data_IF_859497518895
#
_entry.id   IF_859497518895
#
_cell.length_a   1.000
_cell.length_b   1.000
_cell.length_c   1.000
_cell.angle_alpha   90.00
_cell.angle_beta   90.00
_cell.angle_gamma   90.00
#
_symmetry.space_group_name_H-M   'P 1'
#
loop_
_entity.id
_entity.type
_entity.pdbx_description
1 polymer ?
#
# COMPACT_ATOMS: atom_id res chain seq x y z
N UNK A 1 6.15 -34.87 0.42
CA UNK A 1 4.96 -33.62 0.44
C UNK A 1 6.16 -32.98 -0.56
N UNK A 2 5.40 -32.67 -1.60
CA UNK A 2 6.23 -31.78 -2.82
C UNK A 2 6.24 -30.26 -2.69
N UNK A 3 7.51 -29.68 -2.89
CA UNK A 3 7.63 -27.83 -2.62
C UNK A 3 6.32 -27.40 -3.17
N UNK A 4 5.80 -25.91 -3.31
CA UNK A 4 4.90 -25.12 -3.88
C UNK A 4 3.38 -25.33 -3.60
N UNK A 5 2.78 -24.48 -4.93
CA UNK A 5 1.53 -24.75 -4.76
C UNK A 5 0.45 -26.22 -4.98
N UNK A 6 -0.45 -26.79 -4.12
CA UNK A 6 -1.07 -28.03 -4.41
C UNK A 6 -2.74 -27.56 -4.81
N UNK A 7 -2.46 -27.95 -5.88
CA UNK A 7 -3.64 -28.27 -6.98
C UNK A 7 -4.62 -29.57 -7.53
N UNK A 8 -5.57 -29.38 -7.52
CA UNK A 8 -6.46 -30.37 -8.02
C UNK A 8 -5.47 -30.91 -9.35
N UNK A 9 -5.66 -32.25 -10.04
CA UNK A 9 -4.74 -33.15 -10.79
C UNK A 9 -5.48 -34.17 -11.24
N UNK A 10 -4.95 -34.55 -12.87
CA UNK A 10 -5.48 -35.79 -13.18
C UNK A 10 -5.54 -36.89 -12.16
N UNK A 11 -6.45 -37.47 -11.69
CA UNK A 11 -5.75 -38.91 -10.73
C UNK A 11 -5.64 -39.85 -11.61
N UNK A 12 -5.48 -41.28 -11.77
CA UNK A 12 -5.28 -42.54 -12.21
C UNK A 12 -6.90 -42.93 -12.05
N UNK A 13 -7.46 -43.42 -12.77
CA UNK A 13 -9.07 -44.65 -12.66
C UNK A 13 -9.99 -44.26 -11.81
N UNK A 14 -10.34 -43.27 -11.48
CA UNK A 14 -11.29 -43.32 -10.43
C UNK A 14 -11.13 -42.45 -9.32
N UNK A 15 -9.67 -41.96 -9.10
CA UNK A 15 -9.48 -41.48 -7.88
C UNK A 15 -9.91 -40.24 -8.10
N UNK A 16 -10.97 -39.36 -7.18
CA UNK A 16 -11.09 -37.98 -7.16
C UNK A 16 -10.41 -36.99 -6.96
N UNK A 17 -9.48 -37.36 -5.40
CA UNK A 17 -8.49 -36.17 -4.78
C UNK A 17 -7.34 -36.53 -5.05
N UNK A 18 -7.01 -36.39 -6.43
CA UNK A 18 -5.68 -36.60 -6.85
C UNK A 18 -5.25 -35.18 -6.63
N UNK A 19 -4.18 -34.92 -6.54
CA UNK A 19 -3.08 -33.64 -6.25
C UNK A 19 -1.65 -33.19 -6.38
N UNK A 20 -1.56 -32.44 -7.30
CA UNK A 20 0.03 -31.86 -7.71
C UNK A 20 0.17 -30.67 -7.33
N UNK A 21 1.64 -30.61 -7.25
CA UNK A 21 2.61 -29.66 -6.57
C UNK A 21 3.15 -28.64 -7.42
N UNK A 22 3.34 -27.58 -7.54
CA UNK A 22 3.87 -26.67 -8.88
C UNK A 22 4.69 -25.63 -8.53
N UNK A 23 5.57 -24.98 -8.65
CA UNK A 23 6.36 -23.98 -8.27
C UNK A 23 6.77 -23.18 -9.86
N UNK A 24 6.82 -21.66 -9.62
CA UNK A 24 7.03 -20.15 -10.93
C UNK A 24 6.28 -19.21 -10.33
N UNK A 25 6.42 -18.45 -11.38
CA UNK A 25 6.28 -16.78 -11.64
C UNK A 25 4.76 -17.18 -11.92
N UNK A 26 4.34 -17.88 -12.76
CA UNK A 26 2.79 -18.90 -13.22
C UNK A 26 2.09 -19.24 -11.63
N UNK A 27 2.57 -19.94 -11.00
CA UNK A 27 2.02 -19.66 -9.77
C UNK A 27 1.89 -18.56 -8.81
N UNK A 28 3.02 -17.66 -8.81
CA UNK A 28 2.83 -16.75 -7.83
C UNK A 28 1.60 -15.35 -8.50
N UNK A 29 1.45 -15.53 -9.82
CA UNK A 29 0.54 -14.50 -10.59
C UNK A 29 -1.11 -14.97 -10.16
N UNK A 30 -0.64 -16.25 -9.98
CA UNK A 30 -2.22 -16.97 -9.60
C UNK A 30 -2.75 -17.00 -8.56
N UNK A 31 -1.30 -17.04 -7.10
CA UNK A 31 -1.98 -16.57 -6.16
C UNK A 31 -2.05 -14.76 -6.02
N UNK A 32 -1.62 -13.99 -6.90
CA UNK A 32 -1.57 -12.50 -6.71
C UNK A 32 -3.47 -12.32 -7.23
N UNK A 33 -3.99 -12.80 -8.54
CA UNK A 33 -5.02 -12.88 -8.91
C UNK A 33 -6.07 -13.40 -8.01
N UNK A 34 -5.75 -14.08 -6.91
CA UNK A 34 -6.56 -14.66 -5.92
C UNK A 34 -6.82 -13.55 -5.19
N UNK A 35 -5.69 -12.67 -4.57
CA UNK A 35 -5.64 -12.13 -3.49
C UNK A 35 -6.76 -10.50 -3.95
N UNK A 36 -6.33 -10.33 -5.15
CA UNK A 36 -7.16 -9.17 -6.19
C UNK A 36 -8.36 -9.43 -6.10
N UNK A 37 -9.09 -11.12 -6.01
CA UNK A 37 -10.27 -11.06 -6.19
C UNK A 37 -10.80 -11.16 -4.83
N UNK A 38 -10.18 -11.23 -3.59
CA UNK A 38 -10.68 -11.60 -1.79
C UNK A 38 -10.50 -9.47 -1.84
N UNK A 39 -9.74 -9.42 -2.54
CA UNK A 39 -10.02 -7.41 -2.65
C UNK A 39 -11.21 -6.65 -3.05
N UNK A 40 -11.45 -7.27 -3.81
CA UNK A 40 -12.61 -6.85 -4.31
C UNK A 40 -13.79 -7.10 -3.98
N UNK A 41 -13.90 -8.08 -3.10
CA UNK A 41 -15.13 -9.14 -2.51
C UNK A 41 -15.26 -7.89 -1.50
N UNK A 42 -14.27 -7.52 -0.81
CA UNK A 42 -13.99 -6.50 0.40
C UNK A 42 -14.08 -4.79 -0.07
N UNK A 43 -14.13 -4.63 -1.10
CA UNK A 43 -14.18 -3.22 -1.48
C UNK A 43 -15.81 -3.31 -1.82
N UNK A 44 -16.58 -4.43 -2.54
CA UNK A 44 -18.16 -4.69 -3.08
C UNK A 44 -18.68 -4.73 -1.35
N UNK A 45 -18.51 -5.23 -0.49
CA UNK A 45 -18.85 -5.27 0.91
C UNK A 45 -18.66 -4.09 1.73
N UNK A 46 -17.65 -3.36 1.64
CA UNK A 46 -17.52 -2.09 2.20
C UNK A 46 -18.33 -0.77 1.38
N UNK A 47 -18.48 -0.82 0.25
CA UNK A 47 -19.22 0.12 -0.75
C UNK A 47 -20.79 -0.30 0.35
N UNK A 48 -21.12 -1.38 -0.14
CA UNK A 48 -22.60 -2.01 1.06
C UNK A 48 -23.16 -0.97 2.12
N UNK A 49 -21.41 -1.21 2.71
CA UNK A 49 -21.90 -0.94 4.03
C UNK A 49 -21.78 0.64 4.52
N UNK A 50 -20.70 1.36 3.50
CA UNK A 50 -20.57 3.22 4.01
C UNK A 50 -21.72 3.95 3.34
N UNK A 51 -22.20 2.98 2.72
CA UNK A 51 -23.36 4.25 1.54
C UNK A 51 -22.73 5.31 0.49
N UNK A 52 -23.26 5.72 -0.24
CA UNK A 52 -22.78 6.26 -1.46
C UNK A 52 -22.07 7.38 -1.00
N UNK A 53 -21.82 7.91 0.14
CA UNK A 53 -20.38 9.98 -0.23
C UNK A 53 -19.24 9.63 0.54
N UNK A 54 -19.12 8.06 0.82
CA UNK A 54 -17.27 7.87 1.53
C UNK A 54 -16.59 7.29 1.34
N UNK A 55 -16.75 6.10 0.32
CA UNK A 55 -15.92 5.58 -0.54
C UNK A 55 -15.86 5.69 -2.02
N UNK A 56 -14.86 5.32 -2.32
CA UNK A 56 -14.18 5.66 -3.65
C UNK A 56 -14.91 4.55 -4.67
N UNK A 57 -15.35 5.79 -5.88
CA UNK A 57 -16.36 5.79 -6.99
C UNK A 57 -15.72 3.94 -7.31
N UNK A 58 -16.78 2.93 -7.89
CA UNK A 58 -15.99 2.14 -8.93
C UNK A 58 -15.55 2.08 -9.98
N UNK A 59 -15.19 3.11 -10.59
CA UNK A 59 -14.53 3.33 -11.65
C UNK A 59 -12.73 3.81 -11.22
N UNK A 60 -12.49 3.70 -10.10
CA UNK A 60 -11.18 3.60 -9.85
C UNK A 60 -10.89 2.13 -8.84
N UNK A 61 -11.71 1.08 -9.21
CA UNK A 61 -11.85 -0.04 -8.33
C UNK A 61 -10.36 -0.54 -8.64
N UNK A 62 -10.03 -1.01 -10.35
CA UNK A 62 -8.77 -1.30 -10.86
C UNK A 62 -7.41 -0.62 -9.85
N UNK A 63 -7.54 1.00 -9.79
CA UNK A 63 -6.25 1.39 -9.48
C UNK A 63 -6.19 1.23 -7.77
N UNK A 64 -7.30 1.23 -7.14
CA UNK A 64 -7.22 1.01 -5.70
C UNK A 64 -7.37 -0.75 -5.36
N UNK A 65 -7.05 -1.73 -6.23
CA UNK A 65 -7.00 -2.93 -6.11
C UNK A 65 -6.00 -2.87 -6.28
N UNK A 66 -5.28 -2.43 -7.31
CA UNK A 66 -3.41 -2.32 -7.68
C UNK A 66 -3.15 -1.97 -6.42
N UNK A 67 -3.71 -0.82 -5.58
CA UNK A 67 -2.79 -0.59 -4.64
C UNK A 67 -3.16 -1.01 -3.53
N UNK A 68 -3.83 -1.70 -3.32
CA UNK A 68 -4.50 -2.41 -1.98
C UNK A 68 -3.24 -4.02 -1.86
N UNK A 69 -3.50 -4.42 -3.14
CA UNK A 69 -2.65 -5.50 -3.34
C UNK A 69 -1.29 -5.72 -3.06
N UNK A 70 -0.41 -4.03 -3.42
CA UNK A 70 1.11 -3.62 -3.44
C UNK A 70 0.56 -3.39 -1.61
N UNK A 71 0.54 -2.38 -1.03
CA UNK A 71 0.07 -2.20 0.31
C UNK A 71 0.09 -3.17 1.17
N UNK A 72 -0.67 -4.86 0.68
CA UNK A 72 -0.29 -5.84 1.59
C UNK A 72 1.44 -6.44 1.05
N UNK A 73 1.86 -6.43 0.44
CA UNK A 73 3.25 -6.83 -0.06
C UNK A 73 4.08 -5.91 1.00
N UNK A 74 5.31 -6.98 1.89
CA UNK A 74 6.57 -6.43 2.42
C UNK A 74 7.77 -7.34 2.56
N UNK A 75 9.03 -6.63 2.68
CA UNK A 75 9.84 -7.49 2.91
C UNK A 75 10.07 -8.37 4.09
N UNK A 76 9.85 -7.99 4.94
CA UNK A 76 9.75 -8.43 6.33
C UNK A 76 11.23 -9.07 6.86
N UNK A 77 11.44 -10.33 7.33
CA UNK A 77 12.53 -10.99 7.54
C UNK A 77 13.18 -11.61 6.07
N UNK A 78 12.44 -11.11 5.26
CA UNK A 78 12.92 -11.44 3.58
C UNK A 78 14.47 -11.09 3.37
N UNK A 79 14.67 -9.35 4.04
CA UNK A 79 15.77 -8.61 3.61
C UNK A 79 17.07 -9.13 4.53
N UNK A 80 17.36 -9.26 5.49
CA UNK A 80 18.18 -10.14 5.74
C UNK A 80 18.45 -11.26 5.33
N UNK A 81 17.94 -12.57 5.36
CA UNK A 81 17.63 -13.83 4.97
C UNK A 81 18.24 -13.44 2.93
N UNK A 82 17.96 -12.44 2.39
CA UNK A 82 18.54 -12.78 1.18
C UNK A 82 19.48 -11.42 1.11
N UNK A 83 19.95 -10.62 2.09
CA UNK A 83 21.37 -10.28 2.08
C UNK A 83 22.50 -11.14 2.05
N UNK A 84 22.49 -11.91 2.99
CA UNK A 84 23.18 -12.85 3.53
C UNK A 84 23.04 -14.25 2.43
N UNK A 85 21.79 -14.77 2.26
CA UNK A 85 22.15 -15.78 0.96
C UNK A 85 23.25 -15.15 -0.30
N UNK A 86 22.78 -13.94 -0.94
CA UNK A 86 23.40 -13.36 -1.91
C UNK A 86 24.38 -12.47 -1.73
N UNK A 87 24.92 -12.74 -0.62
CA UNK A 87 25.97 -12.02 -0.12
C UNK A 87 25.93 -10.64 -0.28
N UNK A 88 24.93 -9.83 -0.27
CA UNK A 88 25.08 -8.26 -0.60
C UNK A 88 25.56 -7.61 0.43
N UNK A 89 26.10 -6.54 0.11
CA UNK A 89 26.87 -5.51 1.62
C UNK A 89 26.98 -4.37 0.74
N UNK A 90 27.38 -3.08 2.05
CA UNK A 90 27.18 -1.30 1.57
C UNK A 90 25.69 -1.20 1.10
N UNK A 91 25.41 -0.10 0.64
CA UNK A 91 24.51 0.58 0.70
C UNK A 91 23.83 0.27 -0.50
N UNK A 92 24.14 -0.39 -1.18
CA UNK A 92 23.35 -0.84 -2.67
C UNK A 92 22.49 -1.99 -2.25
N UNK A 93 22.56 -2.51 -1.07
CA UNK A 93 22.09 -3.46 -0.97
C UNK A 93 20.13 -3.74 -1.45
N UNK A 94 19.46 -2.32 -0.91
CA UNK A 94 18.01 -2.15 -1.05
C UNK A 94 18.19 -1.77 -2.43
N UNK A 95 18.91 -1.81 -2.92
CA UNK A 95 18.35 -1.20 -4.34
C UNK A 95 18.30 -2.46 -5.30
N UNK A 96 19.30 -3.47 -4.76
CA UNK A 96 19.52 -4.62 -5.35
C UNK A 96 18.28 -5.68 -5.66
N UNK A 97 18.20 -5.88 -4.16
CA UNK A 97 17.01 -6.26 -3.44
C UNK A 97 15.78 -5.94 -3.86
N UNK A 98 15.41 -4.73 -4.38
CA UNK A 98 14.43 -4.11 -5.05
C UNK A 98 14.09 -4.41 -6.45
N UNK A 99 15.22 -4.91 -7.16
CA UNK A 99 15.18 -5.34 -8.55
C UNK A 99 14.77 -6.64 -8.28
N UNK A 100 14.97 -7.34 -7.60
CA UNK A 100 14.74 -8.91 -7.17
C UNK A 100 13.47 -9.28 -7.14
N UNK A 101 13.22 -8.71 -6.15
CA UNK A 101 11.79 -8.98 -4.92
C UNK A 101 10.76 -8.06 -5.33
N UNK A 102 10.94 -7.07 -6.10
CA UNK A 102 9.93 -5.55 -6.14
C UNK A 102 9.44 -5.04 -4.57
N UNK A 103 8.29 -5.07 -4.35
CA UNK A 103 7.58 -4.96 -2.94
C UNK A 103 7.60 -6.27 -1.86
N UNK A 104 8.26 -6.68 -2.47
CA UNK A 104 8.03 -8.53 -1.78
C UNK A 104 6.88 -9.03 -1.32
N UNK A 105 6.89 -10.14 -1.14
CA UNK A 105 5.51 -11.35 -1.09
C UNK A 105 4.61 -10.52 -0.33
N UNK A 106 2.81 -10.50 -1.19
CA UNK A 106 1.70 -9.99 -0.76
C UNK A 106 1.53 -11.21 0.91
N UNK A 107 1.02 -10.62 1.40
CA UNK A 107 0.08 -11.32 2.93
C UNK A 107 -0.91 -11.21 3.01
N UNK A 108 -2.00 -11.94 2.38
CA UNK A 108 -3.32 -11.92 2.06
C UNK A 108 -4.28 -11.49 3.32
N UNK A 109 -3.63 -11.88 4.87
CA UNK A 109 -4.18 -11.71 6.09
C UNK A 109 -3.81 -10.05 6.26
N UNK A 110 -2.87 -9.18 5.04
CA UNK A 110 -2.80 -7.41 5.54
C UNK A 110 -3.94 -7.10 4.51
N UNK A 111 -4.59 -7.77 3.91
CA UNK A 111 -5.50 -7.62 2.34
C UNK A 111 -6.67 -6.84 3.25
N UNK A 112 -6.71 -5.47 2.75
CA UNK A 112 -8.04 -4.96 3.56
C UNK A 112 -8.61 -5.02 4.19
N UNK A 113 -7.20 -5.23 5.34
CA UNK A 113 -8.14 -5.62 6.65
C UNK A 113 -7.42 -4.47 8.20
N UNK A 114 -8.34 -4.11 8.20
CA UNK A 114 -8.16 -2.74 9.53
C UNK A 114 -8.81 -3.51 10.82
N UNK A 115 -7.40 -3.29 11.46
CA UNK A 115 -7.45 -4.18 12.56
C UNK A 115 -7.48 -3.02 14.21
N UNK A 116 -7.63 -3.59 15.06
CA UNK A 116 -7.49 -2.19 16.34
C UNK A 116 -6.01 -1.72 16.82
N UNK A 117 -4.97 -2.52 15.72
CA UNK A 117 -3.49 -1.90 15.94
C UNK A 117 -3.56 -1.32 14.77
N UNK A 118 -4.23 -1.58 13.67
CA UNK A 118 -4.45 -0.88 12.31
C UNK A 118 -4.86 -0.09 11.37
N UNK A 119 -4.80 1.36 11.26
CA UNK A 119 -5.49 2.12 11.07
C UNK A 119 -5.27 2.14 9.26
N UNK A 120 -6.59 2.29 8.74
CA UNK A 120 -5.99 2.62 7.08
C UNK A 120 -7.06 3.53 6.55
N UNK A 121 -6.05 4.74 6.04
CA UNK A 121 -6.56 5.53 4.69
C UNK A 121 -6.89 5.13 3.77
N UNK A 122 -7.80 4.65 3.04
CA UNK A 122 -8.09 4.41 1.29
C UNK A 122 -8.61 5.68 0.93
N UNK A 123 -8.18 6.19 -0.60
CA UNK A 123 -8.17 7.63 -1.24
C UNK A 123 -8.19 6.89 -2.32
N UNK A 124 -9.33 7.41 -3.41
CA UNK A 124 -8.79 7.24 -4.89
C UNK A 124 -9.42 8.85 -5.49
N UNK A 125 -8.56 9.19 -6.93
CA UNK A 125 -9.10 9.99 -7.27
C UNK A 125 -8.64 10.51 -8.70
N UNK A 126 -9.08 11.43 -9.94
CA UNK A 126 -8.32 11.68 -10.70
C UNK A 126 -7.52 13.02 -10.46
N UNK A 127 -6.28 12.89 -11.18
CA UNK A 127 -4.82 14.22 -10.63
C UNK A 127 -4.78 14.66 -12.19
N UNK A 128 -4.72 16.41 -12.72
CA UNK A 128 -4.27 16.75 -13.55
C UNK A 128 -2.75 16.94 -13.65
N UNK A 129 -2.34 17.29 -14.83
CA UNK A 129 -0.86 17.72 -14.79
C UNK A 129 -0.83 19.13 -13.85
N UNK A 130 0.66 19.50 -13.24
CA UNK A 130 0.71 20.40 -12.02
C UNK A 130 -0.30 20.72 -10.88
N UNK A 131 -1.15 19.50 -10.74
CA UNK A 131 -1.90 19.60 -9.63
C UNK A 131 -1.50 18.88 -8.47
N UNK A 132 -1.86 19.46 -7.54
CA UNK A 132 -1.31 18.80 -5.93
C UNK A 132 -2.52 18.07 -5.21
N UNK A 133 -2.84 17.11 -5.13
CA UNK A 133 -3.94 16.09 -3.84
C UNK A 133 -3.54 15.84 -2.86
N UNK A 134 -4.18 16.33 -1.78
CA UNK A 134 -3.59 16.57 -0.01
C UNK A 134 -4.54 15.77 0.60
N UNK A 135 -4.15 14.33 1.25
CA UNK A 135 -4.88 13.64 2.03
C UNK A 135 -4.16 14.12 3.64
N UNK A 136 -5.01 13.93 4.41
CA UNK A 136 -4.97 14.40 5.81
C UNK A 136 -5.02 12.76 6.67
N UNK A 137 -4.22 12.42 6.96
CA UNK A 137 -4.13 11.04 7.57
C UNK A 137 -3.89 11.39 9.38
N UNK A 138 -5.36 11.72 10.20
CA UNK A 138 -5.17 11.68 11.27
C UNK A 138 -4.18 10.68 12.10
N UNK A 139 -3.55 11.40 13.36
CA UNK A 139 -2.42 10.70 14.06
C UNK A 139 -3.24 10.39 15.35
N UNK A 140 -3.60 8.82 15.93
CA UNK A 140 -3.53 8.47 16.76
C UNK A 140 -3.09 9.27 18.43
N UNK A 141 -4.00 9.74 18.96
CA UNK A 141 -3.16 10.62 20.21
C UNK A 141 -2.34 9.80 20.99
N UNK A 142 -3.06 8.60 21.27
CA UNK A 142 -2.55 7.33 22.07
C UNK A 142 -1.08 7.21 21.44
N UNK A 143 -0.67 7.47 20.69
CA UNK A 143 0.90 7.66 20.42
C UNK A 143 1.60 8.91 20.33
N UNK A 144 1.20 9.95 20.90
CA UNK A 144 1.67 11.07 21.21
C UNK A 144 2.47 11.08 22.03
N UNK A 145 3.93 11.49 21.68
CA UNK A 145 5.10 11.38 23.01
C UNK A 145 5.43 9.57 23.23
N UNK A 146 5.43 9.09 22.78
CA UNK A 146 5.44 7.55 22.95
C UNK A 146 6.75 6.91 22.27
N UNK A 147 7.50 6.34 22.79
CA UNK A 147 8.59 5.54 22.18
C UNK A 147 8.29 4.22 21.70
N UNK A 148 7.24 3.90 21.62
CA UNK A 148 6.82 2.70 20.79
C UNK A 148 7.14 2.47 19.41
N UNK A 149 7.53 1.44 19.31
CA UNK A 149 7.53 1.13 17.92
C UNK A 149 6.14 1.02 16.83
N UNK A 150 6.70 1.69 16.00
CA UNK A 150 5.74 2.09 14.81
C UNK A 150 5.78 1.80 13.78
N UNK A 151 5.13 1.42 12.36
CA UNK A 151 5.24 0.98 11.27
C UNK A 151 4.49 2.15 10.56
N UNK A 152 4.48 2.68 9.58
CA UNK A 152 3.78 3.41 8.44
C UNK A 152 4.04 3.03 7.29
N UNK A 153 3.13 2.25 6.36
CA UNK A 153 2.98 1.72 5.48
C UNK A 153 2.62 3.44 4.39
N UNK A 154 2.91 3.68 3.14
CA UNK A 154 2.11 4.45 2.64
C UNK A 154 2.64 3.64 1.10
N UNK A 155 1.24 3.54 0.22
CA UNK A 155 1.25 2.96 -0.85
C UNK A 155 0.22 3.61 -2.32
N UNK A 156 1.11 4.34 -2.92
CA UNK A 156 0.45 5.15 -3.82
C UNK A 156 0.31 4.45 -5.35
N UNK A 157 -0.65 3.99 -6.09
CA UNK A 157 -0.47 3.32 -7.47
C UNK A 157 -1.36 4.37 -8.51
N UNK A 158 -0.90 4.41 -9.73
CA UNK A 158 -1.88 5.03 -10.98
C UNK A 158 -1.85 4.06 -11.95
N UNK A 159 -2.85 4.47 -12.79
CA UNK A 159 -2.68 3.84 -14.20
C UNK A 159 -2.36 4.74 -15.21
N UNK A 160 -1.19 5.43 -15.42
CA UNK A 160 -0.67 5.94 -16.25
C UNK A 160 -0.98 5.46 -17.69
N UNK A 161 -1.52 6.37 -18.73
CA UNK A 161 -1.69 6.34 -20.32
C UNK A 161 -0.10 6.37 -21.16
N UNK A 162 -0.15 5.73 -21.54
CA UNK A 162 1.26 5.33 -22.38
C UNK A 162 1.37 5.94 -23.91
N UNK A 163 2.64 6.42 -24.29
CA UNK A 163 3.02 6.69 -25.33
C UNK A 163 3.78 5.87 -25.97
N UNK A 164 3.60 5.01 -26.85
CA UNK A 164 3.81 3.84 -27.49
C UNK A 164 5.21 4.04 -28.34
N UNK A 165 5.34 5.21 -28.82
CA UNK A 165 6.62 5.72 -29.33
C UNK A 165 7.82 6.33 -28.88
N UNK A 166 7.38 5.73 -27.70
CA UNK A 166 8.59 6.58 -25.94
C UNK A 166 9.12 5.37 -25.76
N UNK A 167 10.37 5.25 -25.44
CA UNK A 167 10.83 4.54 -24.54
C UNK A 167 11.00 3.87 -23.16
N UNK A 168 9.91 5.27 -22.71
CA UNK A 168 10.05 5.47 -21.36
C UNK A 168 8.56 5.53 -21.26
N UNK A 169 7.40 5.00 -22.05
CA UNK A 169 6.16 4.58 -22.13
C UNK A 169 4.90 5.37 -21.19
N UNK A 170 5.33 5.57 -20.06
CA UNK A 170 4.23 6.32 -19.55
C UNK A 170 4.33 7.38 -19.43
N UNK A 171 3.31 8.02 -19.57
CA UNK A 171 2.75 9.80 -19.94
C UNK A 171 2.53 10.29 -18.73
N UNK A 172 2.26 10.16 -17.60
CA UNK A 172 2.33 10.48 -16.01
C UNK A 172 3.01 9.59 -15.08
N UNK A 173 3.83 10.40 -14.42
CA UNK A 173 4.14 10.09 -13.10
C UNK A 173 3.47 10.65 -12.02
N UNK A 174 3.27 10.41 -11.16
CA UNK A 174 2.81 10.93 -9.79
C UNK A 174 4.02 10.25 -8.79
N UNK A 175 4.05 10.77 -7.36
CA UNK A 175 4.63 10.90 -6.43
C UNK A 175 4.05 11.06 -5.41
N UNK A 176 4.78 10.41 -3.79
CA UNK A 176 4.29 11.44 -2.71
C UNK A 176 5.85 11.46 -1.92
N UNK A 177 5.54 12.78 -1.28
CA UNK A 177 6.88 12.89 -0.95
C UNK A 177 6.71 12.57 1.09
N UNK A 178 6.69 11.70 1.59
CA UNK A 178 6.64 11.48 2.91
C UNK A 178 7.38 12.22 3.79
N UNK A 179 6.14 12.50 4.87
CA UNK A 179 6.74 13.77 5.81
C UNK A 179 7.31 12.45 7.14
N UNK A 180 9.00 12.47 7.22
CA UNK A 180 9.20 11.20 8.13
C UNK A 180 9.92 11.82 9.45
N UNK A 181 9.61 13.20 10.31
CA UNK A 181 10.22 14.12 11.17
C UNK A 181 8.74 13.86 11.93
N UNK A 182 7.41 14.16 11.83
CA UNK A 182 6.86 14.18 12.56
C UNK A 182 7.00 12.53 13.32
N UNK A 183 6.87 11.30 12.70
CA UNK A 183 6.47 10.18 13.12
C UNK A 183 8.04 10.19 13.31
N UNK A 184 9.34 10.58 13.56
CA UNK A 184 10.31 9.72 13.50
C UNK A 184 10.53 8.42 13.24
N UNK A 185 10.44 8.07 11.97
CA UNK A 185 10.50 7.00 11.49
C UNK A 185 11.80 7.18 9.67
N UNK A 186 12.24 5.68 10.03
CA UNK A 186 12.94 5.45 8.90
C UNK A 186 12.62 4.62 7.49
N UNK A 187 12.82 5.02 6.27
CA UNK A 187 12.81 3.88 5.92
C UNK A 187 13.15 2.43 5.21
N UNK A 188 12.54 1.40 5.45
CA UNK A 188 13.34 0.30 5.98
C UNK A 188 13.53 -0.75 4.58
N UNK A 189 12.24 -1.04 3.83
CA UNK A 189 12.25 -1.75 2.85
C UNK A 189 12.56 -1.50 1.25
N UNK A 190 11.75 -1.26 0.34
CA UNK A 190 12.38 -1.01 -0.81
C UNK A 190 13.19 0.34 -1.30
N UNK A 191 13.98 0.24 -1.94
CA UNK A 191 14.62 1.65 -2.55
C UNK A 191 13.45 3.14 -2.26
N UNK A 192 14.44 4.01 -1.86
CA UNK A 192 13.34 5.20 -2.01
C UNK A 192 13.60 6.01 -3.72
N UNK A 193 14.67 5.70 -4.14
CA UNK A 193 14.55 5.82 -5.69
C UNK A 193 14.30 5.26 -6.74
N UNK A 194 14.47 3.94 -6.53
CA UNK A 194 13.61 3.02 -7.04
C UNK A 194 12.14 2.67 -7.24
N UNK A 195 11.44 3.00 -6.42
CA UNK A 195 10.24 3.15 -6.08
C UNK A 195 9.40 4.25 -6.88
N UNK A 196 10.36 5.08 -7.49
CA UNK A 196 9.73 6.78 -8.01
C UNK A 196 9.86 6.27 -9.59
N UNK A 197 10.45 5.22 -10.02
CA UNK A 197 10.66 4.45 -11.29
C UNK A 197 9.13 4.05 -12.11
N UNK A 198 8.22 3.72 -11.37
CA UNK A 198 6.91 2.88 -11.25
C UNK A 198 5.72 3.62 -11.45
N UNK A 199 4.44 3.13 -11.62
CA UNK A 199 3.35 3.62 -11.87
C UNK A 199 2.83 2.94 -10.20
N UNK A 200 3.46 2.86 -9.10
CA UNK A 200 3.58 2.48 -8.13
C UNK A 200 4.66 3.26 -7.34
N UNK A 201 4.35 3.95 -6.09
CA UNK A 201 5.31 4.20 -5.25
C UNK A 201 4.95 3.85 -3.65
N UNK A 202 5.64 2.70 -3.19
CA UNK A 202 5.43 2.06 -2.15
C UNK A 202 6.50 2.42 -0.96
N UNK A 203 6.28 2.85 0.29
CA UNK A 203 7.46 2.88 1.12
C UNK A 203 6.91 2.22 2.30
N UNK A 204 7.89 1.49 3.05
CA UNK A 204 7.39 1.39 4.63
C UNK A 204 8.48 1.99 5.17
N UNK A 205 8.18 2.94 6.40
CA UNK A 205 8.71 3.23 7.68
C UNK A 205 8.77 2.91 8.98
N UNK A 206 9.81 2.51 10.38
CA UNK A 206 9.71 2.37 10.91
C UNK A 206 10.41 2.71 11.64
N UNK A 207 9.88 3.36 13.03
CA UNK A 207 10.78 3.77 14.57
C UNK A 207 10.47 3.27 15.51
N UNK A 208 11.22 4.05 16.23
CA UNK A 208 10.92 3.58 17.89
C UNK A 208 11.42 5.22 18.72
N UNK A 209 11.68 5.92 17.77
CA UNK A 209 12.45 7.41 18.87
C UNK A 209 11.15 7.80 19.61
N UNK A 210 11.07 8.85 20.36
CA UNK A 210 9.81 9.99 20.47
C UNK A 210 9.25 10.69 19.71
N UNK A 211 8.10 10.31 18.99
CA UNK A 211 7.74 10.89 18.31
C UNK A 211 7.08 12.31 18.64
N UNK A 212 7.21 13.35 18.21
CA UNK A 212 7.17 14.65 19.26
C UNK A 212 5.91 15.50 18.29
N UNK A 213 4.76 14.60 17.98
CA UNK A 213 3.69 15.41 17.16
C UNK A 213 2.55 15.68 17.98
N UNK A 214 2.04 16.57 18.21
CA UNK A 214 0.39 17.05 19.02
C UNK A 214 -0.54 15.73 18.88
N UNK A 215 -1.52 15.56 19.96
CA UNK A 215 -2.64 15.11 19.88
C UNK A 215 -3.73 16.12 19.31
N UNK A 216 -3.67 15.07 18.04
CA UNK A 216 -5.07 15.43 17.34
C UNK A 216 -4.49 15.86 15.88
N UNK A 217 -3.09 16.22 15.88
CA UNK A 217 -2.18 16.36 14.40
C UNK A 217 -2.64 15.69 13.33
N UNK A 218 -2.56 15.93 12.45
CA UNK A 218 -2.72 15.00 10.76
C UNK A 218 -1.22 15.04 10.05
N UNK A 219 -0.81 13.60 10.07
CA UNK A 219 -0.05 13.87 8.80
C UNK A 219 -0.44 14.10 7.54
N UNK A 220 -0.01 14.66 6.35
CA UNK A 220 -0.42 15.75 5.05
C UNK A 220 0.39 14.36 4.55
N UNK A 221 -0.25 13.74 3.31
CA UNK A 221 0.17 13.15 2.13
C UNK A 221 0.27 13.76 1.31
N UNK A 222 0.75 14.14 0.60
CA UNK A 222 0.52 15.69 -0.77
C UNK A 222 1.10 14.46 -1.84
N UNK A 223 0.64 14.36 -3.14
CA UNK A 223 0.46 13.94 -4.11
C UNK A 223 0.64 14.79 -5.75
N UNK A 224 1.63 14.68 -6.11
CA UNK A 224 1.71 15.47 -7.09
C UNK A 224 2.20 14.61 -8.34
N UNK A 225 1.39 15.34 -9.43
CA UNK A 225 1.39 15.32 -10.82
C UNK A 225 2.04 15.77 -11.84
N UNK A 226 3.05 15.14 -12.43
CA UNK A 226 3.94 15.35 -13.86
C UNK A 226 3.89 14.65 -15.22
N UNK A 227 3.74 15.78 -16.17
CA UNK A 227 4.04 14.81 -17.25
C UNK A 227 5.45 14.13 -17.83
N UNK A 228 5.64 13.04 -18.49
CA UNK A 228 6.45 11.78 -18.70
C UNK A 228 6.79 11.99 -20.16
N UNK A 229 6.89 11.12 -20.42
CA UNK A 229 7.08 10.76 -22.06
C UNK A 229 6.03 11.36 -23.20
N UNK A 230 5.24 12.10 -22.76
CA UNK A 230 4.18 12.93 -23.51
C UNK A 230 3.16 13.85 -22.46
N UNK A 231 2.82 14.53 -23.35
CA UNK A 231 1.64 15.60 -22.68
C UNK A 231 0.52 14.91 -22.73
N UNK A 232 -0.15 15.05 -21.23
CA UNK A 232 -1.02 14.89 -20.35
C UNK A 232 -2.52 15.82 -21.19
N UNK A 233 -3.60 14.44 -21.71
CA UNK A 233 -4.62 15.22 -22.57
C UNK A 233 -5.70 14.74 -21.58
N UNK A 234 -5.52 13.79 -20.34
CA UNK A 234 -6.85 13.73 -19.39
C UNK A 234 -6.07 13.24 -18.31
N UNK A 235 -6.70 13.81 -16.93
CA UNK A 235 -6.76 13.69 -15.96
C UNK A 235 -6.10 11.55 -15.59
N UNK A 236 -5.43 11.79 -15.01
CA UNK A 236 -4.99 10.61 -14.16
C UNK A 236 -5.60 9.71 -12.94
N UNK A 237 -6.18 8.94 -13.28
CA UNK A 237 -6.70 8.07 -11.96
C UNK A 237 -5.61 7.41 -11.05
N UNK A 238 -5.39 7.55 -10.42
CA UNK A 238 -4.52 7.25 -8.59
C UNK A 238 -5.78 6.31 -7.51
N UNK A 239 -4.79 5.75 -6.62
CA UNK A 239 -5.17 5.54 -5.64
C UNK A 239 -4.02 5.55 -4.64
N UNK A 240 -4.37 5.57 -3.11
CA UNK A 240 -3.63 5.85 -1.90
C UNK A 240 -4.35 4.77 -0.80
N UNK A 241 -3.50 4.03 -0.35
CA UNK A 241 -3.31 3.11 1.26
C UNK A 241 -2.47 3.89 1.58
N UNK A 242 -2.73 4.38 3.23
CA UNK A 242 -2.02 4.44 4.20
C UNK A 242 -2.05 4.13 5.48
N UNK A 243 -1.30 2.55 6.06
CA UNK A 243 -1.28 2.32 7.25
C UNK A 243 -0.52 2.45 8.18
N UNK A 244 -0.93 2.95 9.65
CA UNK A 244 -0.18 3.14 10.80
C UNK A 244 -0.44 1.52 11.78
N UNK A 245 0.77 0.97 12.20
CA UNK A 245 0.86 -0.26 13.08
C UNK A 245 1.47 0.39 14.12
N UNK A 246 1.40 -0.54 15.17
CA UNK A 246 1.99 0.28 16.39
C UNK A 246 2.04 -1.19 17.12
N UNK A 247 3.07 -1.54 18.12
CA UNK A 247 2.89 -3.17 18.94
C UNK A 247 1.78 -3.21 19.48
N UNK A 248 1.44 -4.17 19.31
CA UNK A 248 0.61 -5.64 20.17
C UNK A 248 0.30 -5.03 21.63
N UNK A 249 1.41 -5.00 21.93
CA UNK A 249 1.75 -4.55 23.60
C UNK A 249 0.82 -3.02 23.94
N UNK A 250 0.51 -2.34 23.07
CA UNK A 250 -0.65 -1.15 23.28
C UNK A 250 -1.94 -1.46 23.34
N UNK A 251 -2.90 -2.05 24.55
CA UNK A 251 -3.74 -2.12 24.14
C UNK A 251 -4.50 -0.31 24.16
N UNK A 252 -4.81 -0.08 23.09
CA UNK A 252 -5.42 0.64 22.34
C UNK A 252 -5.82 0.12 20.91
N UNK A 253 -7.51 0.38 20.95
CA UNK A 253 -8.14 0.56 19.62
C UNK A 253 -7.90 1.48 18.66
N UNK A 254 -6.81 1.52 17.84
CA UNK A 254 -6.38 3.18 17.45
C UNK A 254 -7.15 3.07 15.96
N UNK A 255 -8.06 1.94 15.63
CA UNK A 255 -9.24 2.48 14.29
C UNK A 255 -10.04 3.24 15.22
N UNK A 256 -10.95 3.07 16.19
CA UNK A 256 -11.66 3.45 16.88
C UNK A 256 -11.65 4.88 17.63
N UNK A 257 -9.96 5.40 17.48
CA UNK A 257 -9.49 7.05 17.82
C UNK A 257 -9.37 7.13 16.58
N UNK A 258 -8.93 6.88 15.09
CA UNK A 258 -9.09 7.95 14.11
C UNK A 258 -10.42 7.88 13.01
N UNK A 259 -10.85 6.44 13.16
CA UNK A 259 -12.17 6.86 13.05
C UNK A 259 -13.39 7.83 13.96
N UNK A 260 -12.89 8.14 15.29
CA UNK A 260 -13.70 8.92 15.66
C UNK A 260 -13.23 10.44 15.03
N UNK A 261 -11.88 10.81 14.99
CA UNK A 261 -11.41 11.80 14.54
C UNK A 261 -11.71 12.17 12.92
N UNK A 262 -11.84 11.67 12.01
CA UNK A 262 -12.56 11.56 11.15
C UNK A 262 -14.24 11.57 10.67
N UNK A 263 -14.95 11.42 11.14
CA UNK A 263 -16.34 11.77 11.74
C UNK A 263 -16.40 13.07 12.00
N UNK A 264 -15.41 13.74 13.19
CA UNK A 264 -15.13 14.96 13.73
C UNK A 264 -14.57 16.14 12.33
N UNK A 265 -13.89 15.63 11.66
CA UNK A 265 -13.26 16.78 10.49
C UNK A 265 -14.42 16.85 9.98
N UNK A 266 -15.06 15.46 9.45
CA UNK A 266 -15.93 15.28 8.24
C UNK A 266 -17.21 16.57 8.60
N UNK A 267 -17.91 16.27 10.05
CA UNK A 267 -18.33 17.10 10.35
C UNK A 267 -18.45 18.75 10.32
N UNK A 268 -17.49 18.74 11.10
CA UNK A 268 -16.81 20.21 10.52
C UNK A 268 -16.87 20.86 9.43
N UNK A 269 -16.50 20.22 8.51
CA UNK A 269 -16.29 20.21 6.91
C UNK A 269 -17.81 20.55 6.64
N UNK A 270 -19.28 19.47 6.76
CA UNK A 270 -20.01 19.53 6.62
C UNK A 270 -20.61 20.94 7.18
N UNK A 271 -20.60 21.36 8.26
CA UNK A 271 -21.28 22.91 8.67
C UNK A 271 -20.73 24.22 8.15
N UNK A 272 -19.68 24.04 7.42
CA UNK A 272 -18.81 25.00 6.72
C UNK A 272 -19.32 25.38 5.39
N UNK A 273 -20.18 24.71 5.12
CA UNK A 273 -21.51 24.51 3.64
C UNK A 273 -22.56 25.52 3.31
#
# INVERSE_FOLDING_TARGET
HGPGLRAAAPGLAGQLDAVAHSCGTSNAAALATRSLSEIMDVLEAARAGYGDAAFPDPQYDPVVAKTLLVHAAGWHDSLERMRDLLGLTGHEVRRDLTRLLGYGPVRRERVATAEGTRVVLLGAGSIAKDQRFSYSFPLPPSLAATTEWRRLTITLAWISPINVHSQRYRTARLWFTPTKETLAVAPVEADANAVLKGTVQHQVFEGAAAAGYVAGSSLAIDIDCREDAAKLVSPVRFAIAASLEVAASVAVDLHAEVQAQTKVITRARAQVR
#
